data_IF_886389328820
#
_entry.id   IF_886389328820
#
_cell.length_a   1.000
_cell.length_b   1.000
_cell.length_c   1.000
_cell.angle_alpha   90.00
_cell.angle_beta   90.00
_cell.angle_gamma   90.00
#
_symmetry.space_group_name_H-M   'P 1'
#
loop_
_entity.id
_entity.type
_entity.pdbx_description
1 polymer ?
#
# COMPACT_ATOMS: atom_id res chain seq x y z
N UNK A 1 15.81 0.31 -9.32
CA UNK A 1 15.88 1.39 -8.12
C UNK A 1 15.69 0.34 -6.79
N UNK A 2 16.45 1.06 -6.10
CA UNK A 2 16.81 0.11 -4.56
C UNK A 2 15.57 -0.04 -4.38
N UNK A 3 15.13 -1.16 -3.49
CA UNK A 3 14.33 -1.46 -2.76
C UNK A 3 14.51 -0.50 -1.02
N UNK A 4 13.27 0.49 -0.54
CA UNK A 4 13.99 0.87 0.86
C UNK A 4 14.08 -0.80 1.84
N UNK A 5 14.54 -1.13 2.69
CA UNK A 5 15.33 -2.15 3.43
C UNK A 5 14.43 -1.30 4.72
N UNK A 6 14.33 0.11 4.96
CA UNK A 6 13.42 0.07 6.24
C UNK A 6 12.43 1.05 5.93
N UNK A 7 11.50 0.87 6.44
CA UNK A 7 10.29 1.91 6.29
C UNK A 7 9.89 2.20 7.77
N UNK A 8 9.28 3.29 7.67
CA UNK A 8 8.55 4.41 8.66
C UNK A 8 7.31 3.59 8.92
N UNK A 9 7.32 3.47 10.43
CA UNK A 9 6.20 2.46 10.92
C UNK A 9 4.63 3.55 10.64
N UNK A 10 4.42 4.54 9.92
CA UNK A 10 3.32 5.28 9.51
C UNK A 10 2.40 4.26 9.17
N UNK A 11 1.07 4.77 9.38
CA UNK A 11 -0.32 4.21 8.74
C UNK A 11 -0.86 4.90 7.71
N UNK A 12 -0.39 4.91 6.60
CA UNK A 12 -1.03 5.23 5.27
C UNK A 12 -1.27 4.50 4.12
N UNK A 13 -2.66 3.70 4.12
CA UNK A 13 -3.29 2.56 3.53
C UNK A 13 -2.75 2.81 1.89
N UNK A 14 -1.88 2.01 1.00
CA UNK A 14 -2.01 2.62 -0.63
C UNK A 14 -2.83 1.04 -1.35
N UNK A 15 -2.95 1.14 -2.06
CA UNK A 15 -3.49 0.08 -3.26
C UNK A 15 -2.13 -0.27 -4.01
N UNK A 16 -1.87 -1.42 -3.74
CA UNK A 16 -0.66 -1.93 -4.98
C UNK A 16 -0.98 -2.09 -6.43
N UNK A 17 -0.71 -2.13 -7.48
CA UNK A 17 -0.81 -2.77 -9.08
C UNK A 17 -1.26 -4.13 -8.87
N UNK A 18 -0.64 -4.48 -7.61
CA UNK A 18 -1.46 -6.51 -7.27
C UNK A 18 -2.57 -6.75 -7.32
N UNK A 19 -3.28 -5.14 -7.02
CA UNK A 19 -4.34 -5.71 -5.79
C UNK A 19 -4.13 -5.61 -4.45
N UNK A 20 -3.24 -6.02 -4.10
CA UNK A 20 -3.01 -5.99 -2.52
C UNK A 20 -2.91 -4.56 -1.61
N UNK A 21 -3.25 -4.26 -0.64
CA UNK A 21 -3.49 -3.04 0.31
C UNK A 21 -2.13 -2.99 1.16
N UNK A 22 -1.44 -2.32 0.92
CA UNK A 22 -0.03 -2.40 1.78
C UNK A 22 -0.23 -0.63 3.03
N UNK A 23 0.30 -0.84 4.30
CA UNK A 23 0.17 -0.36 5.46
C UNK A 23 0.70 1.27 4.80
N UNK A 24 1.81 1.05 4.43
CA UNK A 24 2.13 2.42 3.35
C UNK A 24 2.93 2.41 2.18
N UNK A 25 2.91 3.21 1.39
CA UNK A 25 3.75 3.38 0.13
C UNK A 25 5.30 2.71 0.06
N UNK A 26 6.00 2.71 1.06
CA UNK A 26 7.28 2.54 1.33
C UNK A 26 7.49 1.00 1.62
N UNK A 27 6.51 0.55 1.97
CA UNK A 27 5.83 -0.91 2.24
C UNK A 27 5.50 -1.74 1.24
N UNK A 28 4.87 -1.31 0.12
CA UNK A 28 4.54 -1.35 -0.68
C UNK A 28 5.99 -1.49 -2.05
N UNK A 29 6.89 -0.48 -1.51
CA UNK A 29 7.62 -0.19 -2.67
C UNK A 29 8.99 -1.32 -2.00
N UNK A 30 8.85 -1.58 -1.52
CA UNK A 30 9.87 -3.02 -0.31
C UNK A 30 9.16 -3.84 -0.61
N UNK A 31 7.77 -4.33 -1.27
CA UNK A 31 7.98 -5.56 -1.75
C UNK A 31 7.97 -5.45 -3.25
N UNK A 32 8.28 -4.40 -3.54
CA UNK A 32 8.47 -4.47 -5.11
C UNK A 32 7.52 -4.22 -5.77
N UNK A 33 6.53 -3.17 -5.06
CA UNK A 33 4.84 -3.27 -6.18
C UNK A 33 5.05 -1.71 -6.02
N UNK A 34 4.64 -1.44 -7.41
CA UNK A 34 3.97 0.22 -7.16
C UNK A 34 2.81 0.41 -6.27
N UNK A 35 2.61 1.69 -6.26
CA UNK A 35 1.42 1.91 -5.87
C UNK A 35 0.67 2.55 -7.02
N UNK A 36 -0.31 2.29 -6.89
CA UNK A 36 -1.95 2.22 -8.05
C UNK A 36 -2.74 3.76 -7.39
N UNK A 37 -3.10 3.30 -5.85
CA UNK A 37 -3.74 4.78 -5.87
C UNK A 37 -3.27 4.55 -4.27
N UNK A 38 -3.68 6.22 -3.38
CA UNK A 38 -3.59 6.26 -2.06
C UNK A 38 -5.05 5.60 -1.39
N UNK A 39 -5.25 4.83 -0.83
CA UNK A 39 -5.77 4.29 -0.03
C UNK A 39 -6.36 2.58 -0.23
N UNK A 40 -6.79 2.10 0.42
CA UNK A 40 -6.84 0.58 0.44
C UNK A 40 -7.35 0.15 -0.74
N UNK A 41 -7.33 -0.99 -1.16
CA UNK A 41 -7.96 -1.66 -2.39
C UNK A 41 -9.43 -1.55 -2.53
N UNK A 42 -10.32 -1.68 -3.31
CA UNK A 42 -11.69 -1.68 -2.77
C UNK A 42 -12.40 -2.69 -2.97
N UNK A 43 -11.57 -3.96 -2.88
CA UNK A 43 -12.44 -5.49 -2.93
C UNK A 43 -11.69 -6.30 -1.84
N UNK A 44 -11.55 -5.77 -0.80
CA UNK A 44 -11.00 -6.25 -0.01
C UNK A 44 -11.07 -5.88 1.71
N UNK A 45 -11.94 -5.15 2.33
CA UNK A 45 -12.63 -4.60 3.22
C UNK A 45 -11.74 -3.85 3.95
N UNK A 46 -11.85 -2.97 4.01
CA UNK A 46 -12.53 -1.77 5.33
C UNK A 46 -12.66 -0.42 5.11
N UNK A 47 -14.05 -0.13 5.11
CA UNK A 47 -14.63 1.02 5.46
C UNK A 47 -14.77 1.75 4.48
N UNK A 48 -16.18 1.81 3.21
CA UNK A 48 -16.55 2.53 2.68
C UNK A 48 -17.87 1.71 2.64
N UNK A 49 -18.54 1.90 3.83
CA UNK A 49 -20.20 2.13 3.93
C UNK A 49 -20.53 3.62 4.10
N UNK A 50 -20.72 4.48 3.14
CA UNK A 50 -21.79 5.50 3.28
C UNK A 50 -22.35 6.00 1.97
#
# INVERSE_FOLDING_TARGET
MPRPEVCVQIYLPVCGCNNESYSNSCVAAAAGVDVAYVGRCRGHGAGDVK
#
